data_IF_016030420192
#
_entry.id   IF_016030420192
#
_cell.length_a   1.000
_cell.length_b   1.000
_cell.length_c   1.000
_cell.angle_alpha   90.00
_cell.angle_beta   90.00
_cell.angle_gamma   90.00
#
_symmetry.space_group_name_H-M   'P 1'
#
loop_
_entity.id
_entity.type
_entity.pdbx_description
1 polymer ?
#
# COMPACT_ATOMS: atom_id res chain seq x y z
N UNK A 1 -16.40 28.47 31.98
CA UNK A 1 -17.23 27.51 31.67
C UNK A 1 -16.48 26.20 31.26
N UNK A 2 -16.46 25.34 32.24
CA UNK A 2 -15.97 23.76 31.96
C UNK A 2 -16.63 22.92 30.77
N UNK A 3 -16.22 22.91 29.60
CA UNK A 3 -16.78 22.00 28.30
C UNK A 3 -15.83 20.23 29.10
N UNK A 4 -17.06 19.40 29.76
CA UNK A 4 -16.68 18.06 29.90
C UNK A 4 -16.78 17.60 28.36
N UNK A 5 -15.79 16.77 28.00
CA UNK A 5 -16.00 15.58 27.31
C UNK A 5 -16.50 14.38 27.18
N UNK A 6 -17.52 14.06 27.01
CA UNK A 6 -17.64 12.47 27.07
C UNK A 6 -17.46 11.62 25.95
N UNK A 7 -16.89 10.89 26.57
CA UNK A 7 -16.22 9.71 25.77
C UNK A 7 -17.20 8.33 25.76
N UNK A 8 -17.72 8.05 24.71
CA UNK A 8 -18.75 7.28 24.69
C UNK A 8 -17.90 5.96 24.12
N UNK A 9 -18.30 4.81 24.90
CA UNK A 9 -17.56 3.48 24.27
C UNK A 9 -17.58 3.10 23.28
N UNK A 10 -16.58 2.79 22.52
CA UNK A 10 -16.67 1.60 20.96
C UNK A 10 -17.28 0.31 20.87
N UNK A 11 -18.69 0.20 20.85
CA UNK A 11 -18.95 -1.24 20.75
C UNK A 11 -18.00 -2.23 19.53
N UNK A 12 -17.25 -3.36 19.88
CA UNK A 12 -17.01 -4.29 18.48
C UNK A 12 -18.04 -4.53 18.42
N UNK A 13 -18.74 -4.43 16.54
CA UNK A 13 -19.27 -5.85 16.11
C UNK A 13 -19.23 -6.89 16.18
N UNK A 14 -19.87 -8.26 16.50
CA UNK A 14 -19.89 -9.53 16.24
C UNK A 14 -19.55 -9.94 14.64
N UNK A 15 -18.18 -10.84 14.28
CA UNK A 15 -18.34 -11.30 13.17
C UNK A 15 -19.40 -12.13 13.27
N UNK A 16 -20.15 -12.47 12.08
CA UNK A 16 -21.07 -13.41 11.88
C UNK A 16 -20.41 -14.17 10.52
N UNK A 17 -20.16 -15.53 11.03
CA UNK A 17 -19.54 -16.46 10.62
C UNK A 17 -20.79 -16.87 9.60
N UNK A 18 -20.89 -17.04 8.33
CA UNK A 18 -21.80 -17.90 7.64
C UNK A 18 -21.68 -18.88 6.79
N UNK A 19 -22.22 -20.19 7.95
CA UNK A 19 -21.39 -21.84 7.53
C UNK A 19 -22.55 -22.14 6.34
N UNK A 20 -21.84 -22.06 5.67
CA UNK A 20 -22.77 -22.38 3.99
C UNK A 20 -22.58 -24.40 4.06
N UNK A 21 -23.64 -24.98 4.72
CA UNK A 21 -24.14 -26.46 4.69
C UNK A 21 -24.62 -27.11 3.89
N UNK A 22 -23.46 -27.36 3.01
CA UNK A 22 -23.68 -28.88 1.56
C UNK A 22 -24.20 -29.95 1.60
N UNK A 23 -25.41 -30.45 1.25
CA UNK A 23 -26.03 -31.62 1.86
C UNK A 23 -25.64 -32.49 0.88
N UNK A 24 -25.16 -33.58 1.02
CA UNK A 24 -25.02 -34.77 0.12
C UNK A 24 -26.05 -35.47 -0.83
N UNK A 25 -26.00 -35.39 -2.12
CA UNK A 25 -26.94 -35.91 -2.94
C UNK A 25 -26.41 -37.30 -3.18
N UNK A 26 -27.23 -38.33 -3.72
CA UNK A 26 -26.73 -39.94 -3.49
C UNK A 26 -26.43 -39.62 -4.97
N UNK A 27 -25.09 -41.36 -4.79
CA UNK A 27 -25.20 -42.11 -5.76
C UNK A 27 -26.02 -42.77 -6.99
N UNK A 28 -25.60 -42.40 -8.16
CA UNK A 28 -26.06 -44.17 -9.09
C UNK A 28 -25.21 -44.38 -10.24
N UNK A 29 -24.69 -45.61 -10.18
CA UNK A 29 -23.59 -46.38 -10.93
C UNK A 29 -23.93 -46.41 -12.12
N UNK A 30 -23.48 -46.17 -13.23
CA UNK A 30 -23.69 -46.99 -14.36
C UNK A 30 -21.87 -46.58 -15.14
N UNK A 31 -21.23 -47.49 -14.85
CA UNK A 31 -20.03 -48.10 -15.67
C UNK A 31 -20.14 -47.22 -17.30
N UNK A 32 -19.57 -47.40 -17.91
CA UNK A 32 -18.93 -47.48 -19.54
C UNK A 32 -17.64 -46.55 -20.11
N UNK A 33 -16.98 -47.16 -19.86
CA UNK A 33 -15.46 -47.45 -20.96
C UNK A 33 -15.38 -45.98 -21.58
N UNK A 34 -13.85 -45.47 -21.34
CA UNK A 34 -12.61 -45.15 -21.80
C UNK A 34 -13.27 -43.79 -23.24
N UNK A 35 -12.47 -42.95 -22.25
CA UNK A 35 -11.22 -41.74 -23.10
C UNK A 35 -10.90 -40.84 -22.01
N UNK A 36 -9.35 -41.31 -21.89
CA UNK A 36 -8.05 -40.51 -21.42
C UNK A 36 -8.62 -39.06 -21.59
N UNK A 37 -9.59 -38.53 -21.59
CA UNK A 37 -9.67 -36.56 -21.47
C UNK A 37 -8.27 -35.76 -20.81
N UNK A 38 -7.19 -36.08 -20.79
CA UNK A 38 -6.39 -34.96 -20.37
C UNK A 38 -6.99 -33.91 -20.00
N UNK A 39 -7.78 -33.48 -18.60
CA UNK A 39 -7.79 -32.10 -18.61
C UNK A 39 -6.99 -30.99 -18.29
N UNK A 40 -6.87 -30.68 -18.90
CA UNK A 40 -6.17 -29.23 -18.84
C UNK A 40 -6.60 -28.66 -17.45
N UNK A 41 -6.43 -28.37 -16.43
CA UNK A 41 -6.73 -27.85 -15.37
C UNK A 41 -5.54 -26.34 -15.05
N UNK A 42 -6.54 -25.49 -16.35
CA UNK A 42 -6.27 -23.98 -16.07
C UNK A 42 -5.90 -23.84 -14.87
N UNK A 43 -4.45 -23.51 -14.27
CA UNK A 43 -3.95 -23.51 -12.88
C UNK A 43 -4.57 -21.68 -13.29
N UNK A 44 -5.47 -21.72 -12.60
CA UNK A 44 -5.39 -19.92 -12.56
C UNK A 44 -4.16 -19.45 -11.65
N UNK A 45 -3.38 -18.79 -12.22
CA UNK A 45 -2.41 -17.96 -11.52
C UNK A 45 -3.00 -17.05 -11.08
N UNK A 46 -3.35 -17.40 -9.34
CA UNK A 46 -3.13 -16.23 -8.79
C UNK A 46 -1.73 -15.43 -8.85
N UNK A 47 -2.61 -13.99 -9.76
CA UNK A 47 -1.08 -13.25 -10.18
C UNK A 47 -1.27 -12.76 -7.89
N UNK A 48 -0.20 -13.39 -7.52
CA UNK A 48 0.32 -12.71 -6.24
C UNK A 48 0.48 -11.19 -6.53
N UNK A 49 0.09 -10.57 -5.82
CA UNK A 49 0.65 -8.79 -6.02
C UNK A 49 1.82 -8.86 -4.79
N UNK A 50 2.73 -8.84 -5.39
CA UNK A 50 3.95 -8.67 -5.04
C UNK A 50 4.51 -6.93 -5.33
N UNK A 51 4.98 -6.00 -4.69
CA UNK A 51 4.80 -4.62 -4.61
C UNK A 51 5.74 -4.32 -4.11
N UNK A 52 6.51 -3.22 -3.92
CA UNK A 52 7.86 -2.55 -3.19
C UNK A 52 7.99 -1.76 -2.03
N UNK A 53 8.56 -1.72 -0.67
CA UNK A 53 8.83 -1.19 0.38
C UNK A 53 9.96 0.10 -0.35
N UNK A 54 9.90 1.34 0.04
CA UNK A 54 11.10 2.32 -0.56
C UNK A 54 11.48 2.52 1.37
N UNK A 55 12.96 2.55 1.32
CA UNK A 55 13.17 3.73 2.60
C UNK A 55 13.72 4.82 2.00
N UNK A 56 13.22 5.85 2.50
CA UNK A 56 13.60 7.14 1.80
C UNK A 56 13.84 8.21 3.21
N UNK A 57 14.45 8.70 3.48
CA UNK A 57 15.65 9.20 4.85
C UNK A 57 15.72 10.25 4.49
N UNK A 58 16.02 11.07 4.94
CA UNK A 58 16.84 12.65 5.13
C UNK A 58 18.32 12.91 5.33
N UNK A 59 18.89 11.45 5.61
CA UNK A 59 20.41 11.21 5.94
C UNK A 59 20.48 9.80 5.11
N UNK A 60 21.69 10.03 4.19
CA UNK A 60 22.46 9.01 3.51
C UNK A 60 22.28 7.73 4.58
N UNK A 61 21.65 6.41 4.63
CA UNK A 61 22.05 5.67 5.23
C UNK A 61 22.66 4.88 4.25
N UNK A 62 24.04 4.23 5.32
CA UNK A 62 24.60 3.17 4.66
C UNK A 62 24.23 2.22 4.18
N UNK A 63 24.70 1.13 3.36
CA UNK A 63 24.35 -0.41 2.62
C UNK A 63 23.61 -1.69 3.93
N UNK A 64 24.88 -1.69 4.86
CA UNK A 64 24.41 -2.47 6.39
C UNK A 64 23.58 -2.12 7.37
N UNK A 65 22.38 -0.82 6.77
CA UNK A 65 21.43 -0.49 7.59
C UNK A 65 19.88 -0.15 6.75
N UNK A 66 20.40 -0.52 5.35
CA UNK A 66 19.44 -1.01 4.68
C UNK A 66 18.45 -1.42 4.79
N UNK A 67 16.40 -1.19 4.51
CA UNK A 67 15.45 -1.42 4.69
C UNK A 67 15.94 -2.98 3.96
N UNK A 68 15.85 -3.79 5.21
CA UNK A 68 15.76 -5.55 4.05
C UNK A 68 14.49 -6.41 4.56
N UNK A 69 14.86 -7.96 4.11
CA UNK A 69 13.82 -8.46 4.79
C UNK A 69 13.42 -8.61 6.04
N UNK A 70 14.41 -8.71 7.22
CA UNK A 70 14.24 -8.78 8.44
C UNK A 70 13.80 -7.69 9.12
N UNK A 71 14.17 -6.36 8.19
CA UNK A 71 13.35 -5.02 9.17
C UNK A 71 12.18 -4.97 9.47
N UNK A 72 11.12 -5.46 9.05
CA UNK A 72 9.81 -5.19 8.98
C UNK A 72 9.09 -6.65 9.78
N UNK A 73 8.02 -6.55 10.61
CA UNK A 73 7.28 -7.49 10.71
C UNK A 73 6.81 -8.35 9.34
N UNK A 74 6.90 -9.61 9.55
CA UNK A 74 6.56 -10.22 8.46
C UNK A 74 5.58 -11.54 9.06
N UNK A 75 4.87 -12.38 8.53
CA UNK A 75 4.02 -13.90 8.99
C UNK A 75 2.89 -13.50 8.68
N UNK A 76 1.91 -15.05 9.53
CA UNK A 76 0.69 -14.93 9.76
C UNK A 76 -0.16 -13.67 10.74
N UNK A 77 0.51 -13.28 11.49
CA UNK A 77 -0.17 -11.65 11.77
C UNK A 77 -0.11 -10.71 11.79
N UNK A 78 0.79 -10.47 10.65
CA UNK A 78 1.51 -9.18 10.12
C UNK A 78 0.71 -8.87 9.01
N UNK A 79 0.54 -7.52 8.56
CA UNK A 79 0.15 -6.89 7.48
C UNK A 79 1.55 -7.40 6.00
N UNK A 80 2.16 -7.42 6.24
CA UNK A 80 3.34 -8.30 5.32
C UNK A 80 2.87 -9.65 5.60
N UNK A 81 2.50 -10.58 4.63
CA UNK A 81 3.11 -12.25 4.93
C UNK A 81 4.34 -12.78 4.65
N UNK A 82 5.02 -11.16 3.81
CA UNK A 82 6.09 -11.86 3.26
C UNK A 82 6.93 -10.68 2.57
N UNK A 83 8.44 -10.75 3.03
CA UNK A 83 9.16 -9.50 2.41
C UNK A 83 10.38 -10.47 2.08
N UNK A 84 11.27 -9.71 0.93
CA UNK A 84 12.38 -10.07 0.31
C UNK A 84 13.14 -9.22 -0.06
N UNK A 85 14.77 -9.52 0.01
CA UNK A 85 15.27 -8.44 -1.01
C UNK A 85 15.11 -8.75 -2.45
N UNK A 86 15.72 -7.44 -3.51
CA UNK A 86 15.40 -7.56 -4.90
C UNK A 86 16.87 -7.04 -4.88
N UNK A 87 17.51 -7.45 -6.60
CA UNK A 87 18.84 -7.10 -6.93
C UNK A 87 19.06 -5.59 -7.54
N UNK A 88 20.01 -5.12 -7.12
CA UNK A 88 20.72 -3.60 -7.93
C UNK A 88 19.91 -3.16 -8.80
N UNK A 89 20.04 -4.09 -9.84
CA UNK A 89 19.02 -3.70 -11.49
C UNK A 89 17.31 -3.58 -11.21
N UNK A 90 17.00 -4.78 -10.62
CA UNK A 90 15.63 -4.51 -10.08
C UNK A 90 15.78 -3.25 -9.49
N UNK A 91 16.03 -2.97 -8.06
CA UNK A 91 15.96 -2.21 -7.18
C UNK A 91 16.23 -0.67 -7.95
N UNK A 92 16.57 0.20 -8.99
CA UNK A 92 17.12 1.04 -10.13
C UNK A 92 16.04 0.95 -10.98
N UNK A 93 15.21 0.09 -11.46
CA UNK A 93 14.18 -0.27 -12.36
C UNK A 93 12.93 0.99 -11.49
N UNK A 94 12.54 0.32 -9.83
CA UNK A 94 11.77 0.77 -9.03
C UNK A 94 11.83 1.89 -8.55
N UNK A 95 13.06 2.59 -8.38
CA UNK A 95 13.21 4.15 -8.03
C UNK A 95 13.17 4.59 -9.35
N UNK A 96 13.43 4.23 -10.51
CA UNK A 96 13.35 4.99 -12.15
C UNK A 96 11.58 5.23 -11.92
N UNK A 97 11.03 4.25 -11.54
CA UNK A 97 9.83 4.25 -11.79
C UNK A 97 8.94 5.03 -10.95
N UNK A 98 9.35 4.71 -9.43
CA UNK A 98 8.85 5.81 -8.80
C UNK A 98 9.11 7.47 -8.79
N UNK A 99 9.89 7.51 -9.05
CA UNK A 99 10.60 8.57 -9.10
C UNK A 99 9.83 9.81 -10.65
N UNK A 100 9.95 8.86 -11.36
CA UNK A 100 9.42 9.37 -13.27
C UNK A 100 7.53 9.59 -13.06
N UNK A 101 7.18 8.58 -12.49
CA UNK A 101 5.75 7.84 -12.89
C UNK A 101 4.95 8.08 -11.62
N UNK A 102 5.39 7.85 -10.35
CA UNK A 102 4.33 7.96 -9.50
C UNK A 102 4.75 8.84 -8.15
N UNK A 103 5.56 9.65 -8.29
CA UNK A 103 5.93 10.90 -7.55
C UNK A 103 4.97 11.90 -7.84
N UNK A 104 4.58 12.62 -7.15
CA UNK A 104 3.76 14.25 -7.90
C UNK A 104 4.51 15.05 -9.03
N UNK A 105 4.49 15.25 -9.91
CA UNK A 105 4.98 15.74 -11.08
C UNK A 105 5.75 17.53 -10.28
N UNK A 106 6.61 17.34 -10.57
CA UNK A 106 7.49 18.90 -10.09
C UNK A 106 7.66 18.84 -8.90
N UNK A 107 7.26 18.33 -7.86
CA UNK A 107 7.91 18.38 -6.23
C UNK A 107 9.05 17.60 -6.28
N UNK A 108 9.87 16.78 -7.18
CA UNK A 108 10.50 16.09 -7.01
C UNK A 108 11.18 16.06 -8.34
N UNK A 109 12.78 16.01 -8.03
CA UNK A 109 13.73 15.85 -9.25
C UNK A 109 14.69 14.94 -8.85
N UNK A 110 15.71 13.87 -9.64
CA UNK A 110 16.86 12.99 -9.48
C UNK A 110 17.70 14.03 -9.20
N UNK A 111 18.94 13.56 -7.99
CA UNK A 111 20.07 14.27 -8.22
C UNK A 111 21.05 13.48 -8.67
N UNK A 112 20.60 12.21 -8.13
CA UNK A 112 21.68 10.90 -8.76
C UNK A 112 21.11 9.74 -8.09
N UNK A 113 21.60 8.56 -9.01
CA UNK A 113 20.55 7.66 -9.10
C UNK A 113 19.92 7.05 -7.66
N UNK A 114 20.18 7.13 -6.89
CA UNK A 114 19.40 6.75 -5.02
C UNK A 114 18.99 8.14 -4.19
N UNK A 115 19.56 9.26 -4.68
CA UNK A 115 19.09 10.73 -3.94
C UNK A 115 18.24 11.63 -5.31
N UNK A 116 16.83 11.92 -4.48
CA UNK A 116 15.97 13.05 -4.90
C UNK A 116 16.02 14.19 -4.43
N UNK A 117 15.58 15.44 -4.87
CA UNK A 117 15.09 16.10 -4.10
C UNK A 117 13.91 17.18 -4.10
N UNK A 118 13.63 17.15 -3.29
CA UNK A 118 12.21 18.23 -3.16
C UNK A 118 12.02 19.47 -3.50
N UNK A 119 11.41 20.07 -4.37
CA UNK A 119 11.50 21.16 -5.32
C UNK A 119 10.60 22.13 -4.47
N UNK A 120 9.92 21.44 -3.43
CA UNK A 120 8.54 22.15 -3.34
C UNK A 120 7.21 22.07 -3.69
N UNK A 121 6.17 22.81 -3.84
CA UNK A 121 4.91 22.18 -3.88
C UNK A 121 4.00 21.87 -3.28
N UNK A 122 4.50 21.97 -2.19
CA UNK A 122 3.13 21.42 -1.17
C UNK A 122 2.23 21.80 -1.20
N UNK A 123 1.68 23.40 -1.12
CA UNK A 123 0.46 23.84 -1.36
C UNK A 123 -0.11 23.59 -2.36
N UNK A 124 0.25 23.84 -3.33
CA UNK A 124 -0.33 23.11 -4.80
C UNK A 124 -1.20 22.12 -4.57
N UNK A 125 0.05 20.80 -3.72
CA UNK A 125 -0.52 19.48 -3.85
C UNK A 125 -1.93 19.59 -2.86
N UNK A 126 -1.49 20.00 -1.86
CA UNK A 126 -2.77 20.33 -0.29
C UNK A 126 -3.77 20.79 -0.96
N UNK A 127 -4.00 21.82 -1.79
CA UNK A 127 -5.04 22.45 -2.12
C UNK A 127 -5.86 21.24 -3.35
N UNK A 128 -5.35 20.51 -4.40
CA UNK A 128 -5.48 19.28 -5.52
C UNK A 128 -5.75 18.17 -4.18
N UNK A 129 -5.43 18.25 -3.15
CA UNK A 129 -5.77 16.59 -2.76
C UNK A 129 -7.45 17.17 -1.80
N UNK A 130 -7.42 18.49 -1.37
CA UNK A 130 -8.27 18.75 -0.81
C UNK A 130 -9.80 18.80 -1.75
N UNK A 131 -9.53 18.99 -2.58
CA UNK A 131 -10.47 19.26 -4.16
C UNK A 131 -10.41 17.71 -4.39
N UNK A 132 -9.67 17.21 -4.41
CA UNK A 132 -10.12 15.96 -4.76
C UNK A 132 -11.01 14.91 -3.81
N UNK A 133 -10.88 14.65 -2.42
CA UNK A 133 -11.47 14.57 -1.14
C UNK A 133 -12.88 15.51 -1.28
N UNK A 134 -13.25 16.27 -1.56
CA UNK A 134 -14.26 16.84 -1.73
C UNK A 134 -14.89 16.58 -2.91
N UNK A 135 -14.69 16.13 -4.14
CA UNK A 135 -15.12 15.43 -5.65
C UNK A 135 -15.47 13.99 -5.00
N UNK A 136 -14.42 13.35 -4.30
CA UNK A 136 -15.32 11.90 -3.89
C UNK A 136 -16.18 11.42 -3.20
N UNK A 137 -16.34 12.84 -2.27
CA UNK A 137 -17.14 12.79 -0.89
C UNK A 137 -18.46 13.41 -1.51
N UNK A 138 -18.82 14.02 -2.65
CA UNK A 138 -19.42 14.43 -3.44
C UNK A 138 -20.29 13.03 -3.96
N UNK A 139 -20.06 11.78 -3.99
CA UNK A 139 -20.35 10.70 -4.65
C UNK A 139 -20.58 9.53 -3.85
N UNK A 140 -20.67 10.02 -2.72
CA UNK A 140 -21.53 9.70 -1.26
C UNK A 140 -22.85 9.70 -0.96
N UNK A 141 -23.95 9.11 -1.78
CA UNK A 141 -24.99 9.45 -1.66
C UNK A 141 -25.61 8.14 -0.57
N UNK A 142 -26.72 8.49 0.32
CA UNK A 142 -27.52 7.24 0.28
C UNK A 142 -27.51 6.35 0.23
N UNK A 143 -27.59 6.54 -1.32
CA UNK A 143 -28.25 4.76 -1.86
C UNK A 143 -26.62 4.44 -2.07
N UNK A 144 -25.62 5.12 -2.18
CA UNK A 144 -24.35 4.49 -2.27
C UNK A 144 -23.57 4.14 -1.38
N UNK A 145 -24.17 4.70 0.26
CA UNK A 145 -23.35 4.70 1.34
C UNK A 145 -22.89 3.14 1.81
N UNK A 146 -24.12 2.09 0.98
CA UNK A 146 -24.30 0.85 1.66
C UNK A 146 -23.48 -0.03 0.79
N UNK A 147 -22.50 0.66 -0.60
CA UNK A 147 -21.68 -0.34 -1.52
C UNK A 147 -20.26 -1.13 -1.12
N UNK A 148 -20.79 -2.59 -1.06
CA UNK A 148 -19.09 -2.82 -0.64
C UNK A 148 -17.75 -2.26 -0.94
N UNK A 149 -18.09 -2.08 -2.74
CA UNK A 149 -16.65 -1.34 -3.12
C UNK A 149 -17.44 0.30 -3.73
N UNK A 150 -17.80 0.75 -3.08
CA UNK A 150 -18.68 2.36 -3.61
C UNK A 150 -17.39 3.19 -3.07
N UNK A 151 -18.72 4.28 -3.08
CA UNK A 151 -17.68 5.97 -2.89
C UNK A 151 -16.97 5.92 -1.44
N UNK A 152 -17.43 4.99 -0.21
CA UNK A 152 -16.75 5.50 0.56
C UNK A 152 -15.85 4.07 0.55
N UNK A 153 -15.79 3.22 0.30
CA UNK A 153 -14.27 2.45 0.20
C UNK A 153 -13.84 3.13 -0.74
N UNK A 154 -13.59 3.68 -2.00
CA UNK A 154 -12.82 4.40 -2.65
C UNK A 154 -12.34 5.90 -2.29
N UNK A 155 -13.07 6.23 -1.39
CA UNK A 155 -12.45 7.59 -0.57
C UNK A 155 -11.77 7.51 0.84
N UNK A 156 -11.90 6.24 1.77
CA UNK A 156 -10.82 5.70 2.38
C UNK A 156 -9.58 5.58 2.11
N UNK A 157 -9.76 4.54 0.99
CA UNK A 157 -8.54 4.21 0.23
C UNK A 157 -7.48 5.05 -0.62
N UNK A 158 -8.47 6.17 -1.01
CA UNK A 158 -7.47 7.57 -1.23
C UNK A 158 -6.71 8.43 -0.17
N UNK A 159 -7.85 8.42 0.55
CA UNK A 159 -6.92 9.12 1.94
C UNK A 159 -5.75 8.58 2.57
N UNK A 160 -5.90 7.33 2.34
CA UNK A 160 -4.71 6.30 2.80
C UNK A 160 -3.83 6.45 1.80
N UNK A 161 -3.89 6.15 0.41
CA UNK A 161 -3.65 5.96 -1.01
C UNK A 161 -3.60 7.03 -1.97
N UNK A 162 -3.16 8.13 -1.38
CA UNK A 162 -3.08 9.77 -2.35
C UNK A 162 -2.34 9.25 -4.20
N UNK A 163 -1.78 8.65 -3.84
CA UNK A 163 -1.00 8.26 -5.13
C UNK A 163 -1.40 7.09 -5.61
N UNK A 164 -2.33 6.64 -5.42
CA UNK A 164 -3.01 5.52 -5.89
C UNK A 164 -1.92 4.00 -6.47
N UNK A 165 -0.85 4.27 -5.53
CA UNK A 165 0.16 2.79 -5.74
C UNK A 165 -0.08 1.78 -4.74
N UNK A 166 0.65 0.95 -5.46
CA UNK A 166 0.92 -0.52 -4.28
C UNK A 166 1.97 0.18 -3.60
N UNK A 167 3.16 0.87 -3.82
CA UNK A 167 4.36 1.45 -3.30
C UNK A 167 4.37 1.52 -1.78
N UNK A 168 5.03 1.51 -0.75
CA UNK A 168 5.18 1.48 0.69
C UNK A 168 6.40 2.37 0.84
N UNK A 169 5.97 2.94 2.05
CA UNK A 169 7.81 3.94 2.62
C UNK A 169 7.59 3.50 3.59
N UNK A 170 9.06 3.37 3.95
CA UNK A 170 9.84 3.50 5.18
C UNK A 170 10.69 4.42 5.34
N UNK A 171 10.19 5.27 5.86
CA UNK A 171 11.19 6.67 6.56
C UNK A 171 11.68 6.86 8.30
N UNK A 172 11.82 5.87 8.61
CA UNK A 172 13.18 5.64 9.73
C UNK A 172 14.04 5.29 9.40
N UNK A 173 15.17 6.76 9.63
CA UNK A 173 16.78 6.61 9.40
C UNK A 173 17.83 5.53 10.65
N UNK A 174 16.36 5.07 11.92
CA UNK A 174 17.43 4.92 13.08
C UNK A 174 16.95 3.47 13.56
N UNK A 175 15.75 2.75 12.05
CA UNK A 175 15.20 1.19 12.13
C UNK A 175 14.54 1.23 13.38
N UNK A 176 13.58 1.93 14.06
CA UNK A 176 12.82 2.23 15.13
C UNK A 176 11.40 2.21 14.91
N UNK A 177 11.17 2.10 13.42
CA UNK A 177 10.09 2.24 12.90
C UNK A 177 9.54 0.89 12.31
N UNK A 178 8.72 -0.05 13.15
CA UNK A 178 7.90 -1.36 12.95
C UNK A 178 7.19 -2.18 11.87
N UNK A 179 6.80 -0.99 11.07
CA UNK A 179 6.20 -1.24 9.99
C UNK A 179 6.10 -0.31 8.80
N UNK A 180 5.60 -0.15 7.37
CA UNK A 180 5.55 0.64 6.17
C UNK A 180 4.64 1.67 6.15
N UNK A 181 4.82 2.81 5.95
CA UNK A 181 3.58 3.69 5.65
C UNK A 181 2.99 3.33 4.16
N UNK A 182 1.68 4.06 3.76
CA UNK A 182 1.05 4.32 2.62
C UNK A 182 1.67 6.08 2.29
N UNK A 183 1.08 6.41 0.97
CA UNK A 183 1.80 7.60 0.31
C UNK A 183 1.03 8.52 1.06
N UNK A 184 0.26 8.48 1.82
CA UNK A 184 -0.45 9.79 2.74
C UNK A 184 0.35 10.58 3.86
N UNK A 185 0.83 9.51 4.19
CA UNK A 185 2.11 9.64 5.27
C UNK A 185 3.44 10.35 4.84
N UNK A 186 3.88 9.42 3.51
CA UNK A 186 5.06 10.34 3.15
C UNK A 186 4.52 11.33 2.79
N UNK A 187 3.94 11.67 2.08
CA UNK A 187 3.92 12.76 1.41
C UNK A 187 3.46 13.97 2.48
N UNK A 188 2.55 13.66 3.46
CA UNK A 188 2.74 14.73 4.85
C UNK A 188 4.04 14.97 5.52
N UNK A 189 5.06 13.89 5.27
CA UNK A 189 6.00 14.48 5.90
C UNK A 189 6.67 15.48 5.03
N UNK A 190 7.21 14.95 3.71
CA UNK A 190 7.48 15.73 2.86
C UNK A 190 7.03 17.06 2.66
N UNK A 191 5.65 17.23 2.63
CA UNK A 191 4.82 18.57 2.82
C UNK A 191 5.63 19.28 3.83
N UNK A 192 6.24 18.79 5.15
CA UNK A 192 6.81 19.95 5.73
C UNK A 192 8.20 20.44 5.46
N UNK A 193 8.83 19.48 4.81
CA UNK A 193 10.24 19.94 4.26
C UNK A 193 10.89 20.98 3.76
N UNK A 194 11.78 21.88 3.65
CA UNK A 194 12.28 23.15 2.85
C UNK A 194 12.21 22.79 1.40
N UNK A 195 12.25 23.25 0.35
CA UNK A 195 12.76 23.04 -0.53
C UNK A 195 14.02 23.16 -0.68
N UNK A 196 14.26 22.41 -1.64
CA UNK A 196 15.74 22.12 -1.69
C UNK A 196 16.60 20.80 -1.12
N UNK A 197 15.54 20.19 -0.13
CA UNK A 197 16.01 19.00 0.97
C UNK A 197 15.95 17.87 0.00
N UNK A 198 17.15 17.12 0.42
CA UNK A 198 17.75 16.11 -0.22
C UNK A 198 16.79 14.49 0.17
N UNK A 199 16.20 13.88 -0.03
CA UNK A 199 15.98 12.48 0.36
C UNK A 199 16.92 11.38 -0.23
N UNK A 200 17.59 10.85 0.74
CA UNK A 200 18.23 9.69 -0.15
C UNK A 200 17.29 8.36 0.22
N UNK A 201 17.45 7.65 -1.21
CA UNK A 201 16.72 6.18 -1.52
C UNK A 201 17.39 5.34 -0.94
N UNK A 202 17.05 4.28 0.15
CA UNK A 202 18.25 3.36 0.77
C UNK A 202 17.49 2.16 0.14
N UNK A 203 17.45 1.12 1.21
CA UNK A 203 16.55 -0.06 0.62
C UNK A 203 15.45 -0.20 -0.04
N UNK A 204 15.46 -1.45 -0.85
CA UNK A 204 14.24 -1.79 -1.63
C UNK A 204 13.94 -2.87 -1.86
N UNK A 205 12.68 -2.89 -0.70
CA UNK A 205 12.58 -4.98 -1.01
C UNK A 205 10.98 -5.29 -1.09
N UNK A 206 11.04 -6.27 -2.26
CA UNK A 206 9.81 -6.60 -2.56
C UNK A 206 8.70 -7.40 -1.19
N UNK A 207 7.65 -7.12 -1.46
CA UNK A 207 6.99 -7.74 -0.55
C UNK A 207 5.27 -7.96 -0.75
N UNK A 208 4.52 -9.11 -0.30
CA UNK A 208 3.31 -9.92 -0.31
C UNK A 208 2.78 -9.57 0.96
N UNK A 209 1.16 -9.14 -0.10
CA UNK A 209 -0.11 -9.21 1.44
C UNK A 209 -1.23 -9.63 0.46
#
# INVERSE_FOLDING_TARGET
MKFSAVCLPFRPFPAVWLACKISPGKESRKASEGREKKSKFNKLKFKVMHSKIFQITRTRVDKDNYLNEDTLMQGDDSFFDYCAEIDDEERQYHIDNLVNNILPKGMFEFVSDDTIRYNGGAAQWREDFVADIRSRAEAVTPESVQEWIGPVYQLEKFLKNPLDTAYWFYMDEEGLQSHAEQSYEFLRQVCEFEPGTLLYIGGVIDYHF
#
